data_IF_447199179095
#
_entry.id   IF_447199179095
#
_cell.length_a   1.000
_cell.length_b   1.000
_cell.length_c   1.000
_cell.angle_alpha   90.00
_cell.angle_beta   90.00
_cell.angle_gamma   90.00
#
_symmetry.space_group_name_H-M   'P 1'
#
loop_
_entity.id
_entity.type
_entity.pdbx_description
1 polymer ?
#
# COMPACT_ATOMS: atom_id res chain seq x y z
N UNK A 1 -3.99 -40.05 -14.56
CA UNK A 1 -3.84 -40.14 -13.32
C UNK A 1 -3.84 -38.40 -13.10
N UNK A 2 -4.25 -37.83 -12.48
CA UNK A 2 -4.91 -37.21 -11.80
C UNK A 2 -3.39 -36.84 -11.29
N UNK A 3 -2.62 -35.86 -11.13
CA UNK A 3 -1.20 -35.36 -10.32
C UNK A 3 -2.49 -34.21 -9.54
N UNK A 4 -1.88 -35.30 -8.29
CA UNK A 4 -2.55 -34.49 -6.63
C UNK A 4 -1.11 -32.98 -6.85
N UNK A 5 -1.80 -31.84 -6.59
CA UNK A 5 -0.63 -30.61 -6.91
C UNK A 5 -1.08 -30.20 -5.24
N UNK A 6 0.18 -31.27 -4.51
CA UNK A 6 0.66 -30.73 -3.23
C UNK A 6 0.17 -29.29 -3.20
N UNK A 7 -0.60 -28.61 -2.29
CA UNK A 7 -0.55 -27.22 -1.92
C UNK A 7 0.51 -27.03 -1.16
N UNK A 8 1.94 -26.57 -1.61
CA UNK A 8 2.86 -26.41 -1.40
C UNK A 8 2.78 -24.77 -0.17
N UNK A 9 2.76 -25.56 0.94
CA UNK A 9 2.79 -23.89 1.97
C UNK A 9 3.62 -22.89 1.83
N UNK A 10 3.32 -21.81 1.70
CA UNK A 10 3.88 -20.57 1.61
C UNK A 10 4.92 -20.31 2.86
N UNK A 11 5.93 -20.50 2.53
CA UNK A 11 7.63 -20.29 3.17
C UNK A 11 6.86 -18.97 4.15
N UNK A 12 6.56 -18.02 3.79
CA UNK A 12 6.39 -16.64 4.35
C UNK A 12 5.12 -16.46 4.32
N UNK A 13 4.60 -16.01 5.78
CA UNK A 13 3.29 -14.96 6.19
C UNK A 13 3.60 -13.86 6.27
N UNK A 14 2.27 -13.09 5.52
CA UNK A 14 2.22 -11.20 5.59
C UNK A 14 1.34 -11.09 6.30
N UNK A 15 1.06 -9.82 6.58
CA UNK A 15 -0.08 -8.66 7.62
C UNK A 15 -0.05 -7.29 6.96
N UNK A 16 -0.86 -6.53 7.32
CA UNK A 16 -1.24 -5.53 7.32
C UNK A 16 -1.39 -4.46 7.89
N UNK A 17 -1.24 -3.28 8.82
CA UNK A 17 -1.54 -2.35 9.16
C UNK A 17 -1.57 -1.60 8.79
N UNK A 18 -3.01 -0.68 8.76
CA UNK A 18 -3.42 0.59 8.17
C UNK A 18 -3.95 1.42 9.09
N UNK A 19 -3.46 2.53 8.91
CA UNK A 19 -4.07 4.18 9.51
C UNK A 19 -4.62 4.65 8.52
N UNK A 20 -5.96 5.19 8.97
CA UNK A 20 -7.07 5.61 7.98
C UNK A 20 -7.57 7.01 9.00
N UNK A 21 -8.18 7.85 8.06
CA UNK A 21 -8.29 8.73 8.32
C UNK A 21 -9.98 8.44 8.47
N UNK A 22 -11.32 9.21 8.46
CA UNK A 22 -12.50 9.04 8.25
C UNK A 22 -13.20 10.33 7.73
N UNK A 23 -14.62 9.73 6.84
CA UNK A 23 -15.34 10.60 6.71
C UNK A 23 -16.29 10.73 7.77
N UNK A 24 -16.86 11.89 8.36
CA UNK A 24 -18.13 12.01 8.78
C UNK A 24 -19.37 12.12 7.94
N UNK A 25 -20.19 11.03 7.38
CA UNK A 25 -21.17 11.48 6.59
C UNK A 25 -21.99 12.46 6.08
N UNK A 26 -22.95 12.40 7.26
CA UNK A 26 -23.50 13.57 7.24
C UNK A 26 -23.53 14.96 6.48
N UNK A 27 -22.37 15.19 6.92
CA UNK A 27 -21.54 16.56 6.67
C UNK A 27 -20.38 16.51 5.58
N UNK A 28 -20.21 15.67 5.22
CA UNK A 28 -18.83 14.98 4.40
C UNK A 28 -17.68 15.49 4.25
N UNK A 29 -17.59 15.76 5.43
CA UNK A 29 -16.68 15.91 6.55
C UNK A 29 -15.07 15.09 6.74
N UNK A 30 -14.08 15.47 6.28
CA UNK A 30 -13.03 14.16 6.55
C UNK A 30 -12.04 14.50 7.60
N UNK A 31 -12.20 13.76 8.54
CA UNK A 31 -11.46 14.31 10.07
C UNK A 31 -10.76 12.90 10.31
N UNK A 32 -10.77 13.16 11.48
CA UNK A 32 -9.71 12.14 12.20
C UNK A 32 -10.31 10.95 13.95
N UNK A 33 -11.74 11.52 13.44
CA UNK A 33 -12.74 10.78 14.11
C UNK A 33 -12.52 9.32 14.71
N UNK A 34 -13.00 8.50 16.17
CA UNK A 34 -12.63 7.17 15.40
C UNK A 34 -14.40 6.71 15.53
N UNK A 35 -14.07 5.63 14.49
CA UNK A 35 -14.79 4.86 13.92
C UNK A 35 -14.50 3.31 14.21
N UNK A 36 -15.58 2.54 14.80
CA UNK A 36 -14.61 0.92 14.91
C UNK A 36 -16.39 0.15 14.40
N UNK A 37 -16.04 -0.85 13.76
CA UNK A 37 -17.13 -1.70 13.70
C UNK A 37 -17.64 -2.32 14.51
N UNK A 38 -18.91 -2.78 14.78
CA UNK A 38 -19.71 -3.73 16.33
C UNK A 38 -18.44 -4.64 16.64
N UNK A 39 -18.53 -5.07 17.49
CA UNK A 39 -17.95 -6.13 18.11
C UNK A 39 -18.02 -7.22 17.75
N UNK A 40 -19.67 -7.90 17.74
CA UNK A 40 -19.80 -9.12 16.98
C UNK A 40 -19.42 -9.18 15.57
N UNK A 41 -18.72 -8.47 15.11
CA UNK A 41 -17.84 -8.58 13.54
C UNK A 41 -16.60 -8.82 13.42
N UNK A 42 -16.38 -8.53 14.50
CA UNK A 42 -14.91 -8.45 14.88
C UNK A 42 -14.13 -10.34 14.48
N UNK A 43 -13.30 -10.37 13.62
CA UNK A 43 -13.09 -11.93 13.73
C UNK A 43 -11.54 -11.98 14.28
N UNK A 44 -11.74 -13.81 14.58
CA UNK A 44 -10.19 -13.69 15.31
C UNK A 44 -9.10 -13.62 14.01
N UNK A 45 -8.17 -12.73 15.00
CA UNK A 45 -7.09 -12.56 14.47
C UNK A 45 -7.22 -11.13 13.88
N UNK A 46 -8.06 -10.44 13.70
CA UNK A 46 -8.18 -8.70 13.18
C UNK A 46 -8.29 -7.96 14.14
N UNK A 47 -7.84 -6.66 14.32
CA UNK A 47 -8.09 -5.34 15.44
C UNK A 47 -8.34 -4.49 14.69
N UNK A 48 -9.42 -3.61 15.74
CA UNK A 48 -9.39 -2.44 14.74
C UNK A 48 -9.37 -1.19 16.40
N UNK A 49 -7.95 -0.64 16.06
CA UNK A 49 -7.24 -0.32 17.42
C UNK A 49 -7.32 1.74 17.02
N UNK A 50 -6.98 2.16 18.20
CA UNK A 50 -6.91 3.45 17.82
C UNK A 50 -5.25 4.14 17.69
N UNK A 51 -5.15 4.79 16.63
CA UNK A 51 -3.52 5.57 16.40
C UNK A 51 -4.31 7.28 17.12
N UNK A 52 -3.09 7.37 17.83
CA UNK A 52 -3.39 8.69 18.36
C UNK A 52 -3.39 10.14 17.96
N UNK A 53 -2.08 9.80 16.70
CA UNK A 53 -1.80 10.83 16.15
C UNK A 53 -2.24 10.84 14.91
N UNK A 54 -3.35 9.98 14.10
CA UNK A 54 -4.16 9.87 12.58
C UNK A 54 -5.72 9.54 13.21
N UNK A 55 -6.11 8.46 14.14
CA UNK A 55 -7.44 8.02 14.09
C UNK A 55 -7.43 6.90 14.40
N UNK A 56 -8.30 6.24 13.15
CA UNK A 56 -8.42 4.85 12.86
C UNK A 56 -7.26 3.55 12.85
N UNK A 57 -7.21 3.10 13.57
CA UNK A 57 -6.07 1.47 13.05
C UNK A 57 -6.86 0.48 12.55
N UNK A 58 -6.45 -0.16 11.80
CA UNK A 58 -6.77 -1.80 11.44
C UNK A 58 -5.58 -2.70 11.24
N UNK A 59 -5.73 -3.80 11.40
CA UNK A 59 -4.68 -4.78 11.88
C UNK A 59 -5.15 -5.92 10.90
N UNK A 60 -4.94 -6.16 10.27
CA UNK A 60 -5.23 -7.32 8.94
C UNK A 60 -4.69 -8.39 10.16
N UNK A 61 -5.14 -9.47 9.69
CA UNK A 61 -5.13 -11.58 10.02
C UNK A 61 -3.94 -11.33 9.12
N UNK A 62 -3.31 -12.32 9.71
CA UNK A 62 -2.16 -13.07 8.85
C UNK A 62 -2.49 -13.71 7.86
N UNK A 63 -1.93 -13.71 6.33
CA UNK A 63 -2.23 -14.64 5.43
C UNK A 63 -1.30 -14.87 4.35
N UNK A 64 -1.40 -16.02 4.43
CA UNK A 64 -0.40 -17.01 3.31
C UNK A 64 -0.27 -16.54 2.37
N UNK A 65 -1.54 -16.28 1.39
CA UNK A 65 -1.01 -15.62 0.23
C UNK A 65 -1.63 -14.73 -0.21
N UNK A 66 -1.65 -14.01 -2.18
CA UNK A 66 -1.92 -12.64 -2.24
C UNK A 66 -3.50 -12.78 -2.58
N UNK A 67 -4.02 -14.33 -2.66
CA UNK A 67 -5.62 -14.16 -3.01
C UNK A 67 -6.40 -13.60 -1.80
N UNK A 68 -5.86 -14.29 -0.97
CA UNK A 68 -6.22 -14.36 0.81
C UNK A 68 -6.10 -12.76 1.47
N UNK A 69 -4.75 -12.68 1.35
CA UNK A 69 -4.42 -11.40 2.08
C UNK A 69 -5.23 -10.10 0.90
N UNK A 70 -5.88 -10.17 -0.70
CA UNK A 70 -6.92 -9.47 -1.37
C UNK A 70 -8.53 -9.62 -0.33
N UNK A 71 -8.70 -10.95 -0.19
CA UNK A 71 -9.64 -11.29 0.02
C UNK A 71 -10.28 -10.42 1.89
N UNK A 72 -9.48 -10.92 2.24
CA UNK A 72 -9.59 -10.36 3.66
C UNK A 72 -8.97 -9.16 4.25
N UNK A 73 -9.00 -8.70 3.39
CA UNK A 73 -7.81 -6.96 3.32
C UNK A 73 -9.83 -6.17 3.01
N UNK A 74 -10.16 -6.85 1.76
CA UNK A 74 -11.89 -5.93 2.45
C UNK A 74 -12.44 -6.11 2.98
N UNK A 75 -12.53 -7.08 3.10
CA UNK A 75 -13.57 -8.42 4.24
C UNK A 75 -13.85 -6.92 5.91
N UNK A 76 -12.27 -7.31 5.77
CA UNK A 76 -12.08 -6.44 7.10
C UNK A 76 -12.58 -5.07 6.91
N UNK A 77 -11.58 -4.20 6.22
CA UNK A 77 -12.22 -2.77 5.84
C UNK A 77 -13.54 -2.63 5.70
N UNK A 78 -14.68 -3.55 5.02
CA UNK A 78 -15.97 -3.59 5.14
C UNK A 78 -16.51 -3.72 5.83
N UNK A 79 -16.03 -4.14 7.16
CA UNK A 79 -17.09 -3.87 8.35
C UNK A 79 -16.77 -2.31 8.99
N UNK A 80 -16.18 -1.58 8.78
CA UNK A 80 -16.48 0.00 8.90
C UNK A 80 -17.44 0.38 8.53
N UNK A 81 -18.29 -0.17 7.10
CA UNK A 81 -19.48 0.12 6.70
C UNK A 81 -20.62 -0.41 6.90
N UNK A 82 -20.44 -1.38 7.13
CA UNK A 82 -21.47 -2.86 7.14
C UNK A 82 -22.63 -2.54 8.14
N UNK A 83 -21.65 -2.13 9.10
CA UNK A 83 -22.74 -2.11 10.48
C UNK A 83 -22.88 -1.24 11.63
N UNK A 84 -23.16 -0.21 11.01
CA UNK A 84 -23.64 1.15 11.08
C UNK A 84 -25.33 0.84 12.56
N UNK A 85 -25.44 1.96 13.47
CA UNK A 85 -26.17 1.23 14.12
C UNK A 85 -27.23 1.70 13.52
N UNK A 86 -28.46 0.94 12.97
CA UNK A 86 -29.61 1.81 12.39
C UNK A 86 -30.13 1.92 13.66
N UNK A 87 -30.20 3.28 14.19
CA UNK A 87 -30.34 4.16 15.28
C UNK A 87 -30.83 5.73 14.26
N UNK A 88 -31.96 6.37 14.00
CA UNK A 88 -32.48 7.39 13.67
C UNK A 88 -31.65 8.20 13.61
N UNK A 89 -31.35 9.00 12.60
CA UNK A 89 -30.51 10.24 12.13
C UNK A 89 -28.89 10.36 12.86
N UNK A 90 -27.96 8.91 12.76
CA UNK A 90 -27.05 9.19 13.56
C UNK A 90 -25.60 9.06 12.96
N UNK A 91 -24.94 10.51 13.55
CA UNK A 91 -23.76 10.36 12.55
C UNK A 91 -22.82 8.80 12.06
N UNK A 92 -22.43 8.58 10.91
CA UNK A 92 -21.63 7.25 11.15
C UNK A 92 -20.44 8.27 10.08
N UNK A 93 -19.53 7.27 10.35
CA UNK A 93 -18.48 7.60 9.30
C UNK A 93 -17.99 6.03 8.49
N UNK A 94 -17.25 6.56 7.54
CA UNK A 94 -16.85 5.41 6.40
C UNK A 94 -15.28 5.93 6.47
N UNK A 95 -13.71 5.21 6.46
CA UNK A 95 -13.07 4.82 6.24
C UNK A 95 -12.37 5.87 4.93
N UNK A 96 -11.25 6.44 5.24
CA UNK A 96 -10.54 7.72 4.10
C UNK A 96 -9.15 6.66 4.32
N UNK A 97 -8.81 5.95 3.78
CA UNK A 97 -7.73 5.50 3.08
C UNK A 97 -6.68 6.27 2.36
N UNK A 98 -5.65 7.43 2.86
CA UNK A 98 -5.05 8.41 2.48
C UNK A 98 -3.96 8.71 3.12
N UNK A 99 -2.96 9.08 2.67
CA UNK A 99 -2.04 9.21 3.32
C UNK A 99 -1.56 10.16 3.60
N UNK A 100 -2.18 11.42 3.52
CA UNK A 100 -2.21 12.80 4.07
C UNK A 100 -3.63 13.78 4.11
N UNK A 101 -4.69 14.58 4.31
CA UNK A 101 -5.28 15.23 3.57
C UNK A 101 -5.29 17.05 4.92
N UNK A 102 -5.11 16.24 6.54
CA UNK A 102 -5.26 17.56 6.86
C UNK A 102 -3.82 17.68 7.47
N UNK A 103 -3.61 17.65 9.03
CA UNK A 103 -2.19 18.49 9.14
C UNK A 103 -1.32 16.75 9.70
N UNK A 104 -1.83 15.73 10.01
CA UNK A 104 -1.36 14.36 10.19
C UNK A 104 -1.44 13.59 9.29
N UNK A 105 -0.79 12.24 9.44
CA UNK A 105 0.36 11.38 8.51
C UNK A 105 -0.40 9.98 8.40
N UNK A 106 -1.16 9.49 7.53
CA UNK A 106 -1.41 8.00 7.54
C UNK A 106 -0.57 7.19 6.94
N UNK A 107 -0.29 6.18 7.44
CA UNK A 107 0.83 5.30 7.17
C UNK A 107 0.08 3.46 6.83
N UNK A 108 0.67 2.86 6.16
CA UNK A 108 0.51 1.30 5.81
C UNK A 108 1.60 0.76 6.33
N UNK A 109 1.52 -0.58 7.08
CA UNK A 109 2.79 -1.14 7.62
C UNK A 109 2.30 -2.45 6.86
N UNK A 110 3.55 -3.14 6.48
CA UNK A 110 3.69 -4.23 5.25
C UNK A 110 4.50 -4.95 6.64
N UNK A 111 4.15 -6.24 6.56
CA UNK A 111 4.72 -7.13 7.71
C UNK A 111 5.29 -8.07 6.90
N UNK A 112 6.22 -9.12 7.01
CA UNK A 112 6.93 -10.29 6.23
C UNK A 112 7.30 -11.24 8.00
N UNK A 113 7.45 -12.79 7.63
CA UNK A 113 7.65 -13.33 8.93
C UNK A 113 7.74 -15.06 8.12
N UNK A 114 8.65 -15.62 8.47
CA UNK A 114 8.98 -16.94 8.20
C UNK A 114 7.74 -17.86 9.00
N UNK A 115 6.35 -18.14 8.62
CA UNK A 115 5.52 -18.89 9.19
C UNK A 115 5.64 -19.03 10.44
N UNK A 116 5.37 -20.43 11.18
CA UNK A 116 5.20 -20.32 12.35
C UNK A 116 6.16 -19.53 13.19
N UNK A 117 7.54 -20.18 12.76
CA UNK A 117 8.22 -19.65 13.77
C UNK A 117 9.05 -18.28 13.52
N UNK A 118 8.24 -17.18 13.08
CA UNK A 118 8.71 -16.43 12.92
C UNK A 118 10.09 -15.91 12.12
N UNK A 119 10.65 -14.06 12.11
CA UNK A 119 12.05 -14.66 11.16
C UNK A 119 12.68 -13.84 12.70
N UNK A 120 13.97 -14.44 12.35
CA UNK A 120 14.66 -13.93 13.49
C UNK A 120 15.59 -12.51 13.38
N UNK A 121 16.53 -11.88 14.29
CA UNK A 121 17.01 -10.76 13.86
C UNK A 121 17.76 -10.21 13.04
N UNK A 122 18.50 -11.44 12.43
CA UNK A 122 19.98 -11.86 11.87
C UNK A 122 19.32 -12.44 10.20
N UNK A 123 17.88 -12.73 10.14
CA UNK A 123 16.98 -13.34 9.07
C UNK A 123 16.48 -11.64 8.50
N UNK A 124 16.25 -11.30 9.80
CA UNK A 124 15.59 -10.01 8.80
C UNK A 124 16.38 -9.02 8.87
N UNK A 125 17.17 -8.86 9.39
CA UNK A 125 18.90 -8.55 8.92
C UNK A 125 19.09 -8.88 7.27
N UNK A 126 19.33 -9.89 6.97
CA UNK A 126 19.80 -10.55 5.87
C UNK A 126 18.30 -9.66 4.50
N UNK A 127 17.03 -9.87 4.99
CA UNK A 127 16.31 -9.71 4.14
C UNK A 127 16.19 -8.12 4.07
N UNK A 128 16.72 -7.45 4.70
CA UNK A 128 16.12 -5.64 4.28
C UNK A 128 17.80 -5.47 3.18
N UNK A 129 18.87 -6.59 2.93
CA UNK A 129 19.39 -5.94 2.24
C UNK A 129 18.73 -6.78 0.54
N UNK A 130 17.55 -7.50 1.06
CA UNK A 130 16.66 -7.60 -0.36
C UNK A 130 15.98 -6.77 -0.39
N UNK A 131 15.20 -6.24 -0.07
CA UNK A 131 14.45 -5.22 -0.18
C UNK A 131 15.11 -3.87 -0.43
N UNK A 132 15.64 -3.45 0.80
CA UNK A 132 16.37 -2.16 0.70
C UNK A 132 16.20 -1.22 -0.95
N UNK A 133 16.64 -1.97 -1.98
CA UNK A 133 16.39 -1.44 -3.12
C UNK A 133 15.13 -1.29 -4.19
N UNK A 134 14.41 -1.99 -3.44
CA UNK A 134 12.54 -2.07 -4.02
C UNK A 134 11.55 -0.89 -3.28
N UNK A 135 12.39 -0.20 -2.07
CA UNK A 135 11.59 0.42 -1.05
C UNK A 135 11.18 1.91 -2.27
N UNK A 136 11.79 2.42 -3.11
CA UNK A 136 11.95 3.18 -4.13
C UNK A 136 10.61 2.85 -4.49
N UNK A 137 10.55 1.85 -5.65
CA UNK A 137 9.34 1.40 -6.52
C UNK A 137 8.10 1.08 -5.35
N UNK A 138 8.13 0.54 -4.17
CA UNK A 138 6.72 0.74 -3.63
C UNK A 138 6.47 2.06 -3.12
N UNK A 139 7.31 3.17 -3.14
CA UNK A 139 7.07 4.23 -2.60
C UNK A 139 6.40 4.61 -3.28
N UNK A 140 7.02 4.76 -4.66
CA UNK A 140 5.99 5.05 -6.34
C UNK A 140 4.97 4.47 -6.67
N UNK A 141 4.93 3.21 -5.99
CA UNK A 141 3.40 2.19 -6.52
C UNK A 141 2.55 2.73 -5.55
N UNK A 142 2.59 2.93 -4.27
CA UNK A 142 1.81 3.77 -3.05
C UNK A 142 2.03 4.83 -2.62
N UNK A 143 2.52 5.68 -3.10
CA UNK A 143 2.41 7.36 -3.49
C UNK A 143 0.52 7.49 -3.22
N UNK A 144 0.02 8.28 -1.98
CA UNK A 144 -1.21 8.74 -2.04
C UNK A 144 -1.70 9.31 -1.35
N UNK A 145 -0.82 11.06 -1.21
CA UNK A 145 -1.13 12.17 -0.32
C UNK A 145 -0.56 13.18 -0.87
N UNK A 146 -1.57 13.24 -2.37
CA UNK A 146 -1.24 14.45 -3.00
C UNK A 146 -1.78 15.77 -2.54
N UNK A 147 -2.71 16.07 -1.57
CA UNK A 147 -3.29 16.64 -0.37
C UNK A 147 -2.48 16.71 1.04
N UNK A 148 -2.41 17.84 1.16
CA UNK A 148 -2.08 17.87 2.64
C UNK A 148 -2.22 19.64 3.16
N UNK A 149 -2.52 20.07 4.53
CA UNK A 149 -3.47 20.72 5.27
C UNK A 149 -4.50 21.33 3.81
N UNK A 150 -5.55 20.74 3.45
CA UNK A 150 -6.36 20.67 2.30
C UNK A 150 -5.83 21.64 1.43
N UNK A 151 -4.44 21.46 1.31
CA UNK A 151 -4.03 22.22 -0.25
C UNK A 151 -3.07 20.75 -1.23
N UNK A 152 -3.65 20.97 -2.58
CA UNK A 152 -2.81 20.12 -3.40
C UNK A 152 -1.52 20.80 -3.16
N UNK A 153 -0.64 19.67 -2.99
CA UNK A 153 0.84 19.54 -2.77
C UNK A 153 1.29 19.33 -4.63
N UNK A 154 2.66 19.73 -4.63
CA UNK A 154 3.31 19.14 -6.15
C UNK A 154 4.17 17.62 -5.70
N UNK A 155 3.99 17.09 -5.00
CA UNK A 155 4.46 15.71 -4.65
C UNK A 155 3.29 14.71 -4.94
N UNK A 156 3.77 13.63 -4.80
CA UNK A 156 3.19 12.32 -4.93
C UNK A 156 2.92 11.73 -3.35
N UNK A 157 3.94 11.73 -2.64
CA UNK A 157 3.79 11.50 -1.15
C UNK A 157 4.35 12.63 -0.35
N UNK A 158 3.43 13.74 0.00
CA UNK A 158 3.62 14.78 0.97
C UNK A 158 3.69 14.20 2.26
N UNK A 159 3.20 12.74 2.92
CA UNK A 159 3.62 11.91 4.02
C UNK A 159 5.23 11.76 4.11
N UNK A 160 5.57 11.09 3.17
CA UNK A 160 6.78 10.76 3.18
C UNK A 160 7.71 11.85 2.91
N UNK A 161 7.61 12.99 2.42
CA UNK A 161 8.13 14.29 2.03
C UNK A 161 8.50 14.69 3.52
N UNK A 162 7.00 15.30 4.34
CA UNK A 162 7.26 16.07 5.50
C UNK A 162 7.25 15.40 6.78
N UNK A 163 7.17 13.79 6.45
CA UNK A 163 7.14 12.75 7.29
C UNK A 163 8.80 12.10 7.82
N UNK A 164 9.41 12.37 6.57
CA UNK A 164 10.77 10.94 6.67
C UNK A 164 11.76 11.85 7.82
N UNK A 165 11.90 12.97 8.21
CA UNK A 165 12.54 13.88 9.43
C UNK A 165 12.63 12.65 10.79
N UNK A 166 11.18 12.66 10.99
CA UNK A 166 10.59 12.23 12.25
C UNK A 166 10.07 10.95 12.24
N UNK A 167 9.59 9.86 10.96
CA UNK A 167 8.78 9.30 10.98
C UNK A 167 9.28 8.73 9.46
N UNK A 168 9.23 6.85 9.37
CA UNK A 168 9.97 6.85 8.44
C UNK A 168 11.26 7.39 8.18
N UNK A 169 12.07 7.16 8.94
CA UNK A 169 13.33 7.39 8.79
C UNK A 169 14.37 6.39 7.82
N UNK A 170 14.95 7.26 6.78
CA UNK A 170 15.90 6.27 5.90
C UNK A 170 16.74 5.29 6.95
N UNK A 171 16.57 3.89 6.32
CA UNK A 171 17.53 2.81 6.73
C UNK A 171 18.96 3.02 6.00
N UNK A 172 20.01 2.38 6.73
CA UNK A 172 21.24 2.32 6.22
C UNK A 172 21.29 0.52 5.37
N UNK A 173 21.64 0.69 4.63
CA UNK A 173 21.73 -0.83 4.13
C UNK A 173 22.60 -1.31 4.72
N UNK A 174 22.18 -3.18 5.36
CA UNK A 174 22.48 -3.90 6.21
C UNK A 174 22.43 -4.02 7.72
N UNK A 175 21.46 -2.02 8.26
CA UNK A 175 21.04 -2.16 9.25
C UNK A 175 19.68 -2.11 9.56
N UNK A 176 19.15 -2.96 10.57
CA UNK A 176 17.95 -2.75 11.42
C UNK A 176 18.20 -1.99 12.64
N UNK A 177 17.43 -1.75 12.83
CA UNK A 177 17.32 -0.72 13.75
C UNK A 177 15.47 -1.55 14.56
N UNK A 178 15.83 -1.43 16.08
CA UNK A 178 14.86 -2.14 17.11
C UNK A 178 13.65 -0.38 17.07
N UNK A 179 14.08 0.48 16.88
CA UNK A 179 13.69 1.68 17.34
C UNK A 179 12.76 1.90 16.10
N UNK A 180 11.11 1.87 16.71
CA UNK A 180 9.81 2.76 15.55
C UNK A 180 9.96 3.99 15.28
N UNK A 181 9.94 3.99 14.29
CA UNK A 181 9.80 5.50 13.31
C UNK A 181 10.86 4.81 12.28
N UNK A 182 11.69 4.13 11.72
CA UNK A 182 12.72 4.03 10.45
C UNK A 182 11.35 3.15 9.29
N UNK A 183 11.94 3.25 8.08
CA UNK A 183 11.45 2.32 7.22
C UNK A 183 11.45 0.52 7.01
N UNK A 184 12.32 0.86 8.25
CA UNK A 184 12.58 -0.91 7.91
C UNK A 184 12.60 -1.05 9.34
N UNK A 185 11.89 -2.13 10.07
CA UNK A 185 12.03 -2.16 11.44
C UNK A 185 11.57 -3.56 12.04
N UNK A 186 12.66 -4.05 12.81
CA UNK A 186 12.23 -5.55 13.42
C UNK A 186 11.08 -5.31 14.55
N UNK A 187 10.49 -5.84 14.20
CA UNK A 187 8.94 -6.45 15.05
C UNK A 187 9.36 -7.38 15.91
N UNK A 188 8.99 -7.69 17.17
CA UNK A 188 9.48 -8.66 18.39
C UNK A 188 8.54 -9.60 18.16
N UNK A 189 8.09 -10.37 18.63
CA UNK A 189 7.43 -11.85 18.25
C UNK A 189 6.43 -11.24 20.15
N UNK A 190 4.84 -11.29 19.53
CA UNK A 190 4.07 -11.04 20.91
C UNK A 190 3.26 -12.29 20.88
N UNK A 191 2.64 -12.69 22.18
CA UNK A 191 1.74 -13.66 22.51
C UNK A 191 0.40 -14.14 21.32
N UNK A 192 0.19 -13.20 20.47
CA UNK A 192 -0.86 -13.06 19.69
C UNK A 192 0.06 -12.36 17.45
N UNK A 193 0.97 -12.38 17.59
CA UNK A 193 1.64 -12.35 16.64
C UNK A 193 3.13 -12.83 16.12
N UNK A 194 3.49 -13.23 15.05
CA UNK A 194 4.91 -13.81 15.40
C UNK A 194 6.04 -12.85 14.87
N UNK A 195 7.18 -12.68 15.09
CA UNK A 195 8.50 -12.08 14.69
C UNK A 195 8.32 -11.55 13.61
N UNK A 196 8.21 -10.11 13.23
CA UNK A 196 8.16 -9.70 11.56
C UNK A 196 9.14 -8.80 11.29
N UNK A 197 9.60 -8.89 9.99
CA UNK A 197 10.30 -7.61 9.13
C UNK A 197 9.33 -6.50 8.98
N UNK A 198 9.57 -5.39 9.65
CA UNK A 198 8.05 -4.40 8.88
C UNK A 198 8.24 -3.41 8.21
N UNK A 199 8.05 -3.51 6.67
CA UNK A 199 8.53 -2.13 5.96
C UNK A 199 6.90 -0.97 6.12
N UNK A 200 7.32 0.11 6.28
CA UNK A 200 6.88 0.95 6.94
C UNK A 200 6.31 2.52 5.77
N UNK A 201 6.70 2.15 4.85
CA UNK A 201 6.84 3.27 3.74
C UNK A 201 5.61 3.87 2.88
N UNK A 202 4.79 2.77 3.17
CA UNK A 202 3.37 2.84 2.20
C UNK A 202 2.23 3.71 2.86
N UNK A 203 2.05 4.97 2.01
CA UNK A 203 0.86 5.98 2.21
C UNK A 203 -0.27 4.83 2.67
N UNK A 204 -1.19 5.27 3.54
CA UNK A 204 -2.86 4.92 3.79
C UNK A 204 -2.97 5.02 2.48
N UNK A 205 -3.63 3.62 2.24
CA UNK A 205 -4.29 2.84 0.97
C UNK A 205 -5.24 2.40 0.30
N UNK A 206 -6.00 2.02 -0.76
CA UNK A 206 -6.50 0.84 -0.99
C UNK A 206 -6.14 -0.32 -0.76
N UNK A 207 -7.03 -1.38 -0.66
CA UNK A 207 -6.43 -2.86 -0.60
C UNK A 207 -5.79 -3.34 -1.72
N UNK A 208 -6.09 -3.01 -3.45
CA UNK A 208 -5.69 -2.68 -4.04
C UNK A 208 -3.99 -2.55 -4.41
N UNK A 209 -3.69 -1.58 -3.57
CA UNK A 209 -2.43 -0.27 -3.74
C UNK A 209 -1.74 -1.88 -2.74
N UNK A 210 -2.33 -1.94 -1.73
CA UNK A 210 -1.34 -2.68 -0.18
C UNK A 210 -1.43 -3.67 -0.60
N UNK A 211 -1.97 -4.68 -1.68
CA UNK A 211 -2.02 -5.85 -1.72
C UNK A 211 -0.92 -5.84 -3.21
N UNK A 212 -0.89 -4.89 -4.14
CA UNK A 212 0.14 -4.63 -4.98
C UNK A 212 2.25 -4.37 -4.10
N UNK A 213 1.94 -3.62 -3.41
CA UNK A 213 2.68 -3.56 -2.60
C UNK A 213 3.62 -4.70 -1.99
N UNK A 214 2.31 -5.39 -1.28
CA UNK A 214 2.54 -6.93 -1.03
C UNK A 214 3.32 -8.05 -1.56
N UNK A 215 2.89 -7.79 -3.11
CA UNK A 215 3.30 -8.83 -4.15
C UNK A 215 4.61 -8.77 -4.09
N UNK A 216 5.17 -7.06 -4.48
CA UNK A 216 7.03 -6.74 -4.34
C UNK A 216 7.52 -7.47 -2.96
N UNK A 217 7.21 -7.11 -2.33
CA UNK A 217 7.66 -7.52 -0.82
C UNK A 217 7.96 -8.70 -0.72
N UNK A 218 6.71 -9.42 -1.20
CA UNK A 218 6.94 -11.19 -1.43
C UNK A 218 7.48 -11.54 -2.49
N UNK A 219 7.64 -11.27 -3.06
CA UNK A 219 8.61 -11.59 -4.56
C UNK A 219 9.84 -11.72 -4.15
N UNK A 220 10.31 -10.85 -3.41
CA UNK A 220 11.91 -10.43 -2.86
C UNK A 220 11.94 -11.25 -1.76
N UNK A 221 10.66 -11.48 -0.70
CA UNK A 221 11.29 -12.19 0.91
C UNK A 221 10.93 -14.19 -0.17
N UNK A 222 10.21 -14.21 -1.08
CA UNK A 222 10.04 -15.39 -1.78
C UNK A 222 11.38 -16.10 -2.19
N UNK A 223 11.99 -14.67 -2.69
CA UNK A 223 13.41 -15.56 -3.27
C UNK A 223 14.89 -15.22 -2.35
N UNK A 224 14.84 -14.54 -1.15
CA UNK A 224 15.14 -14.33 -0.07
C UNK A 224 15.42 -15.91 0.44
N UNK A 225 14.12 -16.21 0.77
CA UNK A 225 13.88 -17.56 1.79
C UNK A 225 14.45 -19.00 0.62
N UNK A 226 14.37 -18.65 -0.35
CA UNK A 226 14.92 -19.96 -1.01
C UNK A 226 16.63 -19.96 -1.59
N UNK A 227 17.29 -18.85 -1.08
CA UNK A 227 19.01 -18.71 -0.92
C UNK A 227 19.12 -18.15 -2.04
N UNK A 228 18.17 -17.55 -2.74
CA UNK A 228 18.98 -16.95 -4.03
C UNK A 228 19.18 -16.05 -4.20
N UNK A 229 20.38 -14.82 -4.91
CA UNK A 229 21.07 -13.90 -4.68
C UNK A 229 20.10 -12.59 -5.23
N UNK A 230 20.30 -11.47 -4.12
CA UNK A 230 19.45 -10.00 -4.84
C UNK A 230 19.60 -9.94 -6.34
N UNK A 231 18.47 -9.25 -6.65
CA UNK A 231 18.45 -9.12 -8.46
C UNK A 231 18.66 -7.56 -8.93
N UNK A 232 18.27 -6.45 -7.54
CA UNK A 232 18.82 -4.99 -7.74
C UNK A 232 19.71 -5.17 -6.46
N UNK A 233 20.79 -4.35 -6.93
CA UNK A 233 21.70 -3.77 -6.04
C UNK A 233 22.38 -2.38 -5.92
N UNK A 234 21.68 -1.29 -5.58
CA UNK A 234 22.18 -0.12 -5.67
C UNK A 234 23.65 0.74 -4.74
N UNK A 235 23.83 1.83 -4.73
CA UNK A 235 24.96 2.14 -4.43
C UNK A 235 23.75 2.89 -3.15
N UNK A 236 24.20 3.49 -1.57
CA UNK A 236 23.47 4.46 -0.81
C UNK A 236 23.00 5.71 -1.24
N UNK A 237 23.87 6.15 -1.88
CA UNK A 237 23.65 7.67 -2.73
C UNK A 237 22.58 7.34 -3.69
N UNK A 238 22.38 6.33 -4.74
CA UNK A 238 21.41 6.21 -6.06
C UNK A 238 20.46 5.65 -5.06
N UNK A 239 20.07 5.35 -4.16
CA UNK A 239 18.77 4.81 -3.16
C UNK A 239 18.07 6.19 -3.10
N UNK A 240 19.31 6.73 -1.86
CA UNK A 240 18.53 8.21 -1.64
C UNK A 240 18.16 9.07 -2.65
N UNK A 241 18.63 9.25 -3.90
CA UNK A 241 18.26 10.36 -4.51
C UNK A 241 16.62 9.59 -5.78
N UNK A 242 16.52 7.63 -5.53
CA UNK A 242 15.90 7.19 -6.28
C UNK A 242 14.62 7.42 -5.08
N UNK A 243 15.05 7.42 -3.67
CA UNK A 243 13.78 7.49 -2.54
C UNK A 243 13.06 8.84 -3.02
N UNK A 244 13.58 10.20 -2.80
CA UNK A 244 13.24 11.54 -2.74
C UNK A 244 12.98 11.71 -4.33
N UNK A 245 12.82 10.62 -5.40
CA UNK A 245 12.41 11.08 -6.92
C UNK A 245 11.45 10.73 -6.51
N UNK A 246 10.91 9.35 -5.93
CA UNK A 246 9.62 8.38 -5.94
C UNK A 246 8.72 8.94 -4.66
N UNK A 247 8.92 9.93 -4.15
CA UNK A 247 8.09 10.74 -2.78
C UNK A 247 7.87 11.75 -4.07
N UNK A 248 8.79 12.68 -4.55
CA UNK A 248 8.14 14.06 -5.19
C UNK A 248 7.21 13.40 -6.34
N UNK A 249 7.76 12.55 -7.33
CA UNK A 249 7.60 12.61 -8.41
C UNK A 249 6.13 11.46 -8.77
N UNK A 250 6.00 10.45 -8.00
CA UNK A 250 5.18 8.92 -7.71
C UNK A 250 5.60 8.46 -9.07
N UNK A 251 4.67 7.75 -10.24
CA UNK A 251 4.70 7.07 -11.07
C UNK A 251 6.00 7.83 -12.22
N UNK A 252 6.22 9.43 -12.33
CA UNK A 252 6.78 10.17 -13.20
C UNK A 252 8.67 9.58 -12.78
N UNK A 253 8.91 9.17 -11.55
CA UNK A 253 10.15 8.96 -11.10
C UNK A 253 11.01 8.08 -12.19
N UNK A 254 12.16 8.78 -12.03
CA UNK A 254 13.23 7.44 -12.04
C UNK A 254 13.88 7.22 -10.88
N UNK A 255 13.88 5.55 -10.91
CA UNK A 255 14.58 4.52 -9.84
C UNK A 255 15.75 3.80 -10.47
N UNK A 256 16.44 3.31 -9.95
CA UNK A 256 17.91 2.96 -10.05
C UNK A 256 17.34 1.59 -9.91
N UNK A 257 17.84 0.34 -11.01
CA UNK A 257 18.09 -1.07 -11.05
C UNK A 257 19.95 -1.40 -10.93
N UNK A 258 20.29 -2.04 -10.24
CA UNK A 258 21.58 -2.03 -10.37
C UNK A 258 22.62 -0.84 -11.17
N UNK A 259 22.17 0.53 -10.61
CA UNK A 259 22.95 1.33 -10.51
C UNK A 259 22.45 2.45 -11.94
N UNK A 260 21.40 1.44 -12.61
CA UNK A 260 21.18 1.94 -13.85
C UNK A 260 20.10 2.83 -13.74
N UNK A 261 19.86 3.96 -14.24
CA UNK A 261 18.42 4.47 -14.00
C UNK A 261 16.96 4.06 -15.39
N UNK A 262 16.35 4.54 -14.67
CA UNK A 262 14.98 3.74 -15.66
C UNK A 262 13.95 4.68 -14.97
N UNK A 263 12.51 4.58 -15.78
CA UNK A 263 11.26 4.78 -15.13
C UNK A 263 10.82 4.42 -14.63
N UNK A 264 9.59 4.34 -13.69
CA UNK A 264 8.75 3.55 -13.26
C UNK A 264 7.95 2.40 -14.29
N UNK A 265 7.77 2.74 -15.17
CA UNK A 265 7.25 2.19 -16.29
C UNK A 265 8.38 1.03 -16.76
N UNK A 266 9.51 1.35 -16.83
CA UNK A 266 10.99 0.50 -16.97
C UNK A 266 10.83 -0.50 -15.80
N UNK A 267 11.28 -0.23 -14.30
CA UNK A 267 11.26 -0.86 -13.42
C UNK A 267 10.41 -1.97 -13.19
N UNK A 268 9.12 -1.47 -13.41
CA UNK A 268 7.98 -2.82 -13.25
C UNK A 268 8.07 -3.64 -14.44
N UNK A 269 8.41 -3.85 -15.34
CA UNK A 269 8.40 -4.61 -16.72
C UNK A 269 9.77 -5.34 -16.29
N UNK A 270 10.94 -5.13 -15.68
CA UNK A 270 12.29 -5.34 -15.27
C UNK A 270 12.05 -6.15 -13.92
N UNK A 271 11.31 -5.67 -12.81
CA UNK A 271 10.63 -6.57 -11.76
C UNK A 271 9.55 -8.10 -11.98
N UNK A 272 8.77 -7.25 -12.99
CA UNK A 272 8.01 -8.72 -13.63
C UNK A 272 8.62 -9.79 -14.08
N UNK A 273 9.65 -9.38 -15.14
CA UNK A 273 10.74 -10.05 -15.47
C UNK A 273 11.35 -11.09 -14.46
N UNK A 274 12.53 -10.17 -13.99
CA UNK A 274 13.64 -10.74 -13.31
C UNK A 274 13.28 -11.46 -12.00
N UNK A 275 11.70 -11.01 -11.45
CA UNK A 275 11.01 -12.16 -10.44
C UNK A 275 9.80 -12.92 -10.92
N UNK A 276 9.98 -13.35 -12.31
CA UNK A 276 8.99 -14.43 -13.12
C UNK A 276 8.66 -15.52 -11.95
N UNK A 277 9.66 -16.30 -11.83
CA UNK A 277 9.42 -17.09 -10.96
C UNK A 277 8.77 -16.98 -9.73
N UNK A 278 9.36 -16.33 -8.46
CA UNK A 278 8.42 -15.86 -8.03
C UNK A 278 6.91 -15.79 -7.77
N UNK A 279 6.40 -14.72 -9.02
CA UNK A 279 5.42 -14.78 -9.26
C UNK A 279 4.16 -15.52 -9.86
N UNK A 280 4.81 -16.47 -10.21
CA UNK A 280 4.35 -18.07 -10.89
C UNK A 280 3.88 -18.58 -9.77
N UNK A 281 4.22 -18.41 -8.37
CA UNK A 281 4.17 -18.78 -7.02
C UNK A 281 2.99 -18.20 -6.21
N UNK A 282 3.16 -16.94 -6.72
CA UNK A 282 2.01 -16.20 -6.60
C UNK A 282 0.32 -16.32 -6.89
N UNK A 283 -0.30 -16.21 -6.52
CA UNK A 283 -1.68 -16.54 -6.88
C UNK A 283 -2.40 -15.44 -7.06
N UNK A 284 -1.50 -14.25 -7.08
CA UNK A 284 -2.56 -12.84 -7.72
C UNK A 284 -3.61 -13.11 -8.27
N UNK A 285 -4.79 -11.78 -7.92
CA UNK A 285 -5.80 -11.86 -8.50
C UNK A 285 -5.10 -10.73 -10.03
N UNK A 286 -6.38 -10.56 -10.65
CA UNK A 286 -6.49 -9.91 -11.84
C UNK A 286 -6.35 -8.53 -11.25
N UNK A 287 -6.99 -7.99 -10.54
CA UNK A 287 -7.65 -6.85 -10.24
C UNK A 287 -5.82 -6.24 -9.93
N UNK A 288 -4.95 -7.07 -9.25
CA UNK A 288 -3.50 -6.23 -8.47
C UNK A 288 -2.95 -6.44 -9.87
N UNK A 289 -3.04 -7.04 -10.74
CA UNK A 289 -2.03 -7.54 -12.06
C UNK A 289 -2.22 -5.80 -13.08
N UNK A 290 -3.45 -5.78 -13.05
CA UNK A 290 -4.52 -4.33 -13.04
C UNK A 290 -4.08 -3.10 -12.94
N UNK A 291 -3.48 -3.25 -11.04
CA UNK A 291 -2.76 -1.81 -11.03
C UNK A 291 -1.30 -2.05 -11.44
N UNK A 292 -0.43 -2.83 -11.46
CA UNK A 292 0.27 -2.49 -12.10
C UNK A 292 0.61 -2.04 -13.07
N UNK A 293 -0.42 -2.33 -14.49
CA UNK A 293 -0.83 -2.18 -15.65
C UNK A 293 -0.87 -0.64 -15.62
N UNK A 294 -1.43 0.27 -14.47
CA UNK A 294 -2.12 1.16 -14.48
C UNK A 294 -0.31 1.70 -14.15
N UNK A 295 0.01 1.49 -13.10
CA UNK A 295 1.39 1.88 -12.49
C UNK A 295 2.40 2.10 -13.77
N UNK A 296 2.40 1.41 -14.83
CA UNK A 296 3.12 1.37 -15.99
C UNK A 296 2.69 2.02 -16.95
N UNK A 297 1.21 2.63 -16.91
CA UNK A 297 0.64 3.90 -17.44
C UNK A 297 0.83 5.06 -17.27
N UNK A 298 1.28 5.26 -16.13
CA UNK A 298 2.40 6.72 -15.42
C UNK A 298 1.22 6.68 -14.21
N UNK A 299 0.53 6.02 -14.23
CA UNK A 299 -1.21 5.87 -13.23
C UNK A 299 -1.05 5.41 -11.73
N UNK A 300 -1.21 6.16 -10.61
CA UNK A 300 -1.21 5.35 -8.74
C UNK A 300 -2.33 6.12 -8.37
N UNK A 301 -2.10 5.65 -7.20
CA UNK A 301 -3.59 6.39 -6.47
C UNK A 301 -3.66 7.82 -6.40
N UNK A 302 -2.37 8.36 -5.99
CA UNK A 302 -2.11 9.73 -5.96
C UNK A 302 -2.16 10.42 -7.12
N UNK A 303 -2.57 10.06 -8.44
CA UNK A 303 -3.18 10.49 -10.03
C UNK A 303 -4.21 10.45 -9.49
N UNK A 304 -5.30 9.36 -9.33
CA UNK A 304 -6.28 9.35 -9.40
C UNK A 304 -6.74 10.54 -8.13
N UNK A 305 -6.70 10.79 -7.36
CA UNK A 305 -7.31 11.73 -5.65
C UNK A 305 -6.67 13.21 -6.44
N UNK A 306 -5.33 13.20 -6.87
CA UNK A 306 -5.67 14.55 -7.60
C UNK A 306 -6.56 14.90 -8.53
N UNK A 307 -6.54 14.29 -9.36
CA UNK A 307 -7.65 14.53 -10.80
C UNK A 307 -8.89 14.95 -10.18
N UNK A 308 -9.26 13.89 -9.32
CA UNK A 308 -10.33 14.11 -8.63
C UNK A 308 -11.07 15.32 -7.91
N UNK A 309 -9.83 15.73 -6.92
CA UNK A 309 -9.72 17.38 -6.71
C UNK A 309 -9.66 18.39 -7.57
N UNK A 310 -8.56 18.51 -8.07
CA UNK A 310 -9.13 19.04 -9.30
C UNK A 310 -10.14 19.30 -10.15
N UNK A 311 -10.84 17.99 -10.12
CA UNK A 311 -12.37 18.52 -11.04
C UNK A 311 -12.95 18.88 -9.77
N UNK A 312 -13.56 19.02 -8.70
CA UNK A 312 -13.93 19.44 -7.70
C UNK A 312 -13.87 20.90 -7.02
N UNK A 313 -12.68 21.34 -7.31
CA UNK A 313 -12.18 22.28 -7.64
C UNK A 313 -12.75 23.37 -8.34
N UNK A 314 -12.43 22.70 -9.68
CA UNK A 314 -13.12 23.44 -10.65
C UNK A 314 -14.67 24.13 -10.91
N UNK A 315 -15.01 23.03 -10.19
CA UNK A 315 -16.56 22.77 -10.09
C UNK A 315 -17.45 24.12 -9.15
N UNK A 316 -16.48 23.97 -7.54
CA UNK A 316 -16.59 24.67 -6.90
C UNK A 316 -15.45 25.04 -5.74
N UNK A 317 -14.94 26.12 -5.79
CA UNK A 317 -14.01 26.20 -4.64
C UNK A 317 -14.02 26.48 -3.71
N UNK A 318 -15.28 26.65 -2.84
CA UNK A 318 -15.62 26.51 -1.21
C UNK A 318 -16.40 25.57 -0.76
N UNK A 319 -16.53 24.84 -1.81
CA UNK A 319 -16.83 23.27 -1.22
C UNK A 319 -16.57 22.09 -2.09
N UNK A 320 -15.54 22.57 -2.63
CA UNK A 320 -14.89 20.97 -3.06
C UNK A 320 -14.57 19.81 -2.34
N UNK A 321 -14.04 20.22 -1.50
CA UNK A 321 -13.78 19.01 -0.55
C UNK A 321 -15.00 18.12 0.39
N UNK A 322 -15.82 18.77 0.54
CA UNK A 322 -17.47 18.38 0.77
C UNK A 322 -17.78 17.51 -0.34
N UNK A 323 -17.83 17.75 -1.63
CA UNK A 323 -17.97 17.34 -2.84
C UNK A 323 -17.27 16.16 -3.10
N UNK A 324 -15.83 16.60 -3.06
CA UNK A 324 -14.93 15.61 -3.08
C UNK A 324 -15.11 14.18 -2.20
N UNK A 325 -15.25 14.71 -0.70
CA UNK A 325 -15.57 13.65 0.18
C UNK A 325 -17.16 12.84 -0.26
N UNK A 326 -18.07 13.65 -0.69
CA UNK A 326 -19.34 12.66 -1.15
C UNK A 326 -18.79 11.70 -1.80
N UNK A 327 -18.32 12.07 -3.16
CA UNK A 327 -18.01 11.19 -4.05
C UNK A 327 -16.95 9.48 -3.78
N UNK A 328 -16.31 10.12 -2.62
CA UNK A 328 -15.14 8.98 -2.04
C UNK A 328 -16.18 8.18 -1.38
N UNK A 329 -17.28 8.85 -0.49
CA UNK A 329 -18.00 7.72 0.32
C UNK A 329 -18.67 6.57 -0.78
N UNK A 330 -19.38 6.96 -1.76
CA UNK A 330 -19.98 6.66 -2.69
C UNK A 330 -18.48 4.93 -2.95
N UNK A 331 -17.53 5.94 -3.78
CA UNK A 331 -16.51 4.86 -4.23
C UNK A 331 -15.97 4.34 -3.69
N UNK A 332 -15.97 4.43 -2.08
CA UNK A 332 -15.16 2.93 -1.06
C UNK A 332 -16.08 2.34 -0.94
N UNK A 333 -17.10 2.14 -0.46
CA UNK A 333 -18.61 1.42 -0.51
C UNK A 333 -18.64 0.62 -1.47
N UNK A 334 -18.93 0.98 -2.82
CA UNK A 334 -18.74 -0.08 -3.59
C UNK A 334 -17.34 -0.91 -4.24
N UNK A 335 -15.96 0.17 -3.47
CA UNK A 335 -14.92 -0.92 -3.53
C UNK A 335 -15.02 -2.18 -3.20
N UNK A 336 -15.53 -1.74 -1.25
CA UNK A 336 -15.45 -3.47 -0.46
C UNK A 336 -16.56 -3.78 -0.57
N UNK A 337 -17.71 -3.30 -1.38
CA UNK A 337 -18.48 -4.36 -1.60
C UNK A 337 -18.26 -5.26 -2.80
N UNK A 338 -16.79 -5.48 -3.10
CA UNK A 338 -16.41 -6.18 -4.12
C UNK A 338 -16.23 -5.98 -5.74
N UNK A 339 -16.43 -4.79 -5.57
CA UNK A 339 -16.72 -3.49 -6.90
C UNK A 339 -15.15 -3.68 -7.64
N UNK A 340 -14.95 -3.57 -8.68
CA UNK A 340 -13.45 -3.03 -9.52
C UNK A 340 -12.79 -1.72 -9.04
N UNK A 341 -11.90 -1.70 -9.17
CA UNK A 341 -10.89 -0.27 -8.77
C UNK A 341 -11.34 0.32 -10.13
N UNK A 342 -11.76 0.46 -11.23
CA UNK A 342 -12.23 0.89 -12.46
C UNK A 342 -13.19 1.65 -11.73
N UNK A 343 -14.56 1.25 -11.07
CA UNK A 343 -15.63 1.46 -10.92
C UNK A 343 -15.48 2.66 -9.90
N UNK A 344 -14.25 2.30 -8.85
CA UNK A 344 -13.86 3.27 -8.23
C UNK A 344 -13.94 4.74 -8.73
N UNK A 345 -12.70 4.24 -9.19
CA UNK A 345 -11.87 5.91 -10.01
C UNK A 345 -13.26 6.65 -10.81
N UNK A 346 -14.42 5.46 -11.49
CA UNK A 346 -15.48 6.07 -12.13
C UNK A 346 -16.25 6.84 -11.23
N UNK A 347 -16.29 6.61 -10.03
CA UNK A 347 -17.56 7.49 -9.46
C UNK A 347 -16.86 8.78 -8.64
N UNK A 348 -15.26 8.55 -8.70
CA UNK A 348 -14.40 9.43 -8.54
C UNK A 348 -15.00 11.37 -9.31
N UNK A 349 -14.95 9.94 -10.72
CA UNK A 349 -15.21 11.40 -12.08
C UNK A 349 -13.80 11.30 -12.68
N UNK A 350 -12.84 10.10 -12.45
CA UNK A 350 -11.59 10.49 -13.37
C UNK A 350 -11.55 9.27 -14.67
N UNK A 351 -10.87 9.70 -15.57
CA UNK A 351 -10.77 8.83 -16.63
C UNK A 351 -9.33 7.80 -16.34
N UNK A 352 -9.69 6.77 -15.95
CA UNK A 352 -8.57 5.63 -16.50
C UNK A 352 -7.67 6.02 -17.71
N UNK A 353 -6.37 5.78 -17.79
CA UNK A 353 -5.78 5.52 -19.09
C UNK A 353 -6.64 3.64 -19.64
N UNK A 354 -6.53 3.24 -21.00
CA UNK A 354 -6.59 2.00 -21.50
C UNK A 354 -4.99 1.27 -20.97
N UNK A 355 -5.23 0.07 -20.22
CA UNK A 355 -4.78 -1.21 -20.14
C UNK A 355 -4.48 -2.05 -20.84
N UNK A 356 -5.48 -2.49 -21.60
CA UNK A 356 -5.67 -3.71 -22.21
C UNK A 356 -4.42 -4.36 -22.92
N UNK A 357 -3.51 -3.36 -23.56
CA UNK A 357 -2.50 -3.58 -24.25
C UNK A 357 -1.36 -3.22 -23.42
N UNK A 358 -1.44 -3.09 -21.99
CA UNK A 358 -0.55 -2.56 -21.04
C UNK A 358 -0.07 -4.24 -20.89
N UNK A 359 1.52 -4.90 -21.47
CA UNK A 359 1.87 -5.90 -20.95
C UNK A 359 2.49 -5.48 -19.99
N UNK A 360 3.01 -6.55 -18.53
CA UNK A 360 3.53 -6.74 -17.83
C UNK A 360 5.48 -7.81 -17.97
N UNK A 361 6.30 -7.22 -17.89
CA UNK A 361 7.49 -8.06 -18.21
C UNK A 361 8.17 -7.94 -19.22
N UNK A 362 7.92 -7.31 -20.48
CA UNK A 362 8.59 -6.99 -21.73
C UNK A 362 9.81 -6.74 -21.83
N UNK A 363 10.57 -6.98 -22.58
CA UNK A 363 12.32 -6.93 -22.71
C UNK A 363 11.97 -5.69 -23.53
N UNK A 364 11.88 -4.13 -23.24
CA UNK A 364 12.10 -3.21 -23.98
C UNK A 364 13.94 -3.27 -24.91
N UNK A 365 14.21 -3.15 -25.96
CA UNK A 365 14.68 -3.46 -26.81
C UNK A 365 16.35 -2.54 -26.33
N UNK A 366 17.53 -3.29 -26.14
CA UNK A 366 18.31 -2.68 -26.00
C UNK A 366 19.08 -2.64 -24.53
N UNK A 367 19.40 -3.42 -23.37
CA UNK A 367 20.12 -3.41 -22.10
C UNK A 367 20.99 -4.50 -22.17
#
# INVERSE_FOLDING_TARGET
MKRKRSKKHSLITMGIELETYSILVPENKICRELHFPRPASIEQGERFTKDSSIGTEYNSRVFNTIREAFFLLKNGLRKYTSFHRNGNGSSFHVIFPIGGWTNRFAGSHLHASLVKRGITYEEAKELTNYIYDHIPFIIALTANSPVWNKKITPYASARLFKGSEKYCKVAKRGLLYKQRYRELTFNPASFRKPTTLELRIADSSLPEYLVAALCVYFAVALRWAKGKKPLNQSTHKNYLKARDNAIRLGTKAHLVWSNHWVSVSQYTDLFFRKYEEEFKEMDIPKEIIDIFRYLKKGWNQSNVIRAAVLKCKKKNKSRWERQFASRYIKAIQELLDGNSYRKFVQQLGVKLPNIDRAWLGRKEAHW
#
